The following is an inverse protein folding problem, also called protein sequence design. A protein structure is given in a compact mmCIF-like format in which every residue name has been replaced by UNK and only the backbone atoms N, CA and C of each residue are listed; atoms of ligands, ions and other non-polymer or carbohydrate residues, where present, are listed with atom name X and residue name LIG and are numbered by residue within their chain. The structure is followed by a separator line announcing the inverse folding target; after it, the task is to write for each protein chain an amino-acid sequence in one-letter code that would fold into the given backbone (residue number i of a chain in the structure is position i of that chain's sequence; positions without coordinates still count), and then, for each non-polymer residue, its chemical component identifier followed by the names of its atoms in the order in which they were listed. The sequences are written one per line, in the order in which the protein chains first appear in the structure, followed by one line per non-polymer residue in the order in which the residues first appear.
data_IF_190222116111
#
_entry.id   IF_190222116111
#
_cell.length_a   1.000
_cell.length_b   1.000
_cell.length_c   1.000
_cell.angle_alpha   90.00
_cell.angle_beta   90.00
_cell.angle_gamma   90.00
#
_symmetry.space_group_name_H-M   'P 1'
#
loop_
_entity.id
_entity.type
_entity.pdbx_description
1 polymer ?
#
# COMPACT_ATOMS: atom_id res chain seq x y z
N UNK A 1 15.53 18.30 26.36
CA UNK A 1 14.17 18.67 26.84
C UNK A 1 13.26 18.45 25.73
N UNK A 2 12.51 17.12 26.00
CA UNK A 2 11.53 16.37 25.28
C UNK A 2 10.41 17.37 24.66
N UNK A 3 9.87 17.33 23.78
CA UNK A 3 8.91 17.56 23.61
C UNK A 3 7.84 16.56 23.60
N UNK A 4 6.61 17.01 24.29
CA UNK A 4 5.67 16.35 24.58
C UNK A 4 4.88 16.67 23.15
N UNK A 5 5.08 15.50 22.35
CA UNK A 5 3.48 15.11 21.26
C UNK A 5 2.26 15.42 21.91
N UNK A 6 1.45 16.71 21.93
CA UNK A 6 0.04 17.08 22.31
C UNK A 6 -0.58 16.18 21.68
N UNK A 7 -1.08 14.86 22.06
CA UNK A 7 -2.06 14.46 21.29
C UNK A 7 -3.65 14.97 21.38
N UNK A 8 -3.95 15.87 19.84
CA UNK A 8 -5.08 16.37 19.82
C UNK A 8 -6.36 15.15 20.23
N UNK A 9 -6.82 14.71 21.74
CA UNK A 9 -7.94 14.48 21.82
C UNK A 9 -9.03 15.12 21.62
N UNK A 10 -10.08 14.46 20.83
CA UNK A 10 -11.05 15.14 20.61
C UNK A 10 -11.87 14.54 21.77
N UNK A 11 -12.69 15.43 22.60
CA UNK A 11 -13.55 15.23 23.66
C UNK A 11 -14.37 13.96 23.59
N UNK A 12 -13.67 13.53 22.73
CA UNK A 12 -14.87 11.81 22.29
C UNK A 12 -13.90 10.78 22.80
N UNK A 13 -12.47 11.08 22.13
CA UNK A 13 -11.69 9.76 22.06
C UNK A 13 -11.80 9.41 23.40
N UNK A 14 -12.50 8.76 23.88
CA UNK A 14 -12.31 7.64 25.48
C UNK A 14 -11.64 6.40 25.01
N UNK A 15 -10.66 5.66 25.30
CA UNK A 15 -10.16 4.73 25.00
C UNK A 15 -11.08 3.39 25.64
N UNK A 16 -11.33 2.41 23.97
CA UNK A 16 -12.12 1.29 24.25
C UNK A 16 -12.00 0.52 25.97
N UNK A 17 -12.80 -0.02 26.77
CA UNK A 17 -12.44 -1.07 28.00
C UNK A 17 -11.75 -1.96 26.80
N UNK A 18 -10.88 -2.80 28.02
CA UNK A 18 -10.57 -4.23 27.38
C UNK A 18 -11.10 -5.23 26.90
N UNK A 19 -12.50 -5.16 27.90
CA UNK A 19 -13.61 -6.23 27.13
C UNK A 19 -14.02 -6.14 25.90
N UNK A 20 -14.00 -4.58 25.34
CA UNK A 20 -14.41 -4.22 23.87
C UNK A 20 -13.57 -4.67 23.18
N UNK A 21 -12.14 -4.33 23.77
CA UNK A 21 -10.77 -4.72 22.00
C UNK A 21 -11.08 -6.23 22.07
N UNK A 22 -11.39 -6.90 23.34
CA UNK A 22 -11.37 -8.43 23.32
C UNK A 22 -12.41 -8.85 22.48
N UNK A 23 -13.45 -8.54 22.47
CA UNK A 23 -14.87 -8.82 21.85
C UNK A 23 -14.24 -8.18 20.11
N UNK A 24 -13.58 -7.22 19.98
CA UNK A 24 -13.87 -7.13 18.73
C UNK A 24 -12.85 -7.50 17.38
N UNK A 25 -11.64 -8.36 18.50
CA UNK A 25 -10.72 -9.38 17.93
C UNK A 25 -11.60 -10.81 17.80
N UNK A 26 -12.27 -11.07 18.47
CA UNK A 26 -12.61 -12.34 18.50
C UNK A 26 -14.09 -12.84 17.64
N UNK A 27 -14.29 -14.12 17.55
CA UNK A 27 -15.85 -14.35 16.68
C UNK A 27 -15.70 -14.36 15.21
N UNK A 28 -14.87 -13.65 14.42
CA UNK A 28 -15.03 -13.35 12.91
C UNK A 28 -14.55 -14.70 12.76
N UNK A 29 -15.17 -14.81 11.15
CA UNK A 29 -14.79 -16.60 10.45
C UNK A 29 -13.93 -16.18 9.88
N UNK A 30 -12.87 -17.10 8.87
CA UNK A 30 -12.01 -17.08 8.42
C UNK A 30 -12.07 -16.48 7.33
N UNK A 31 -11.38 -15.76 6.41
CA UNK A 31 -11.56 -14.90 5.41
C UNK A 31 -10.23 -15.01 4.54
N UNK A 32 -9.99 -16.43 4.01
CA UNK A 32 -8.87 -16.53 3.05
C UNK A 32 -9.67 -16.10 1.63
N UNK A 33 -8.90 -15.76 1.05
CA UNK A 33 -8.79 -15.68 -0.33
C UNK A 33 -8.38 -17.08 -1.09
N UNK A 34 -8.85 -17.51 -1.96
CA UNK A 34 -9.21 -18.97 -2.38
C UNK A 34 -8.72 -17.98 -3.63
N UNK A 35 -7.91 -19.32 -4.30
CA UNK A 35 -7.19 -19.48 -6.33
C UNK A 35 -6.96 -17.85 -6.33
N UNK A 36 -6.03 -17.20 -5.81
CA UNK A 36 -5.44 -16.27 -6.33
C UNK A 36 -4.58 -16.50 -7.62
N UNK A 37 -4.93 -16.40 -8.58
CA UNK A 37 -4.19 -16.19 -10.05
C UNK A 37 -3.20 -14.93 -10.03
N UNK A 38 -2.20 -14.99 -10.75
CA UNK A 38 -1.95 -13.75 -11.91
C UNK A 38 -2.66 -12.92 -12.52
N UNK A 39 -2.86 -11.31 -12.41
CA UNK A 39 -3.53 -10.83 -13.27
C UNK A 39 -3.14 -10.57 -14.23
N UNK A 40 -4.53 -10.83 -15.32
CA UNK A 40 -4.00 -11.07 -16.99
C UNK A 40 -3.74 -9.75 -17.03
N UNK A 41 -3.21 -8.28 -16.64
CA UNK A 41 -2.83 -7.28 -16.85
C UNK A 41 -1.17 -7.17 -16.39
N UNK A 42 -1.01 -8.27 -15.50
CA UNK A 42 0.17 -8.36 -14.59
C UNK A 42 1.36 -8.74 -15.92
N UNK A 43 0.98 -9.57 -17.31
CA UNK A 43 1.70 -9.75 -18.46
C UNK A 43 1.60 -8.31 -18.97
N UNK A 44 1.17 -7.43 -19.14
CA UNK A 44 1.43 -5.72 -19.82
C UNK A 44 2.21 -5.19 -19.17
N UNK A 45 1.44 -4.96 -17.79
CA UNK A 45 2.16 -4.36 -16.80
C UNK A 45 3.93 -4.70 -16.42
N UNK A 46 4.50 -6.35 -16.98
CA UNK A 46 5.67 -6.73 -16.87
C UNK A 46 6.16 -5.83 -18.01
N UNK A 47 5.91 -5.63 -19.47
CA UNK A 47 6.57 -5.19 -20.85
C UNK A 47 6.28 -3.64 -20.38
N UNK A 48 5.64 -3.42 -19.84
CA UNK A 48 5.52 -1.53 -19.42
C UNK A 48 6.74 -1.67 -19.09
N UNK A 49 6.95 -2.17 -18.02
CA UNK A 49 8.26 -1.83 -16.88
C UNK A 49 9.56 -2.33 -17.28
N UNK A 50 9.51 -3.00 -18.67
CA UNK A 50 10.75 -3.57 -19.35
C UNK A 50 11.19 -2.25 -20.20
N UNK A 51 9.73 -2.10 -20.56
CA UNK A 51 10.13 -0.46 -21.84
C UNK A 51 11.10 0.86 -20.82
N UNK A 52 9.96 0.60 -19.63
CA UNK A 52 10.17 2.41 -18.73
C UNK A 52 11.87 1.97 -18.38
N UNK A 53 12.64 0.67 -17.76
CA UNK A 53 13.85 0.40 -17.74
C UNK A 53 14.83 0.63 -18.42
N UNK A 54 14.55 -0.20 -19.89
CA UNK A 54 15.44 0.42 -20.90
C UNK A 54 15.99 2.07 -20.58
N UNK A 55 14.38 2.96 -20.80
CA UNK A 55 14.47 3.96 -20.78
C UNK A 55 15.25 5.05 -19.76
N UNK A 56 15.61 4.34 -18.95
CA UNK A 56 16.29 4.93 -17.56
C UNK A 56 17.07 4.42 -16.90
N UNK A 57 18.35 3.64 -17.56
CA UNK A 57 19.09 2.74 -16.76
C UNK A 57 19.87 3.44 -15.77
N UNK A 58 20.29 2.46 -14.88
CA UNK A 58 20.89 2.72 -13.44
C UNK A 58 20.50 3.37 -12.67
N UNK A 59 19.07 4.50 -13.06
CA UNK A 59 18.53 5.09 -12.27
C UNK A 59 17.20 4.61 -11.73
N UNK A 60 17.44 4.68 -9.93
CA UNK A 60 15.88 4.26 -9.02
C UNK A 60 14.60 5.40 -9.85
N UNK A 61 13.95 4.44 -9.86
CA UNK A 61 12.27 5.38 -10.08
C UNK A 61 11.34 4.79 -9.32
N UNK A 62 10.71 6.03 -8.50
CA UNK A 62 9.47 5.77 -7.32
C UNK A 62 8.14 5.95 -8.06
N UNK A 63 7.31 5.45 -8.07
CA UNK A 63 6.26 5.57 -8.54
C UNK A 63 5.01 5.29 -7.58
N UNK A 64 4.63 6.58 -6.73
CA UNK A 64 3.53 6.99 -5.57
C UNK A 64 2.35 6.40 -6.08
N UNK A 65 1.52 5.62 -5.68
CA UNK A 65 0.09 5.25 -5.78
C UNK A 65 -0.73 6.70 -5.05
N UNK A 66 -0.44 7.36 -4.43
CA UNK A 66 -1.11 8.59 -4.35
C UNK A 66 -1.98 8.50 -2.52
N UNK A 67 -2.88 9.26 -2.73
CA UNK A 67 -3.81 9.07 -1.52
C UNK A 67 -5.19 9.58 -1.55
N UNK A 68 -5.85 8.69 -0.57
CA UNK A 68 -7.22 8.92 -0.26
C UNK A 68 -7.57 10.94 -0.88
N UNK A 69 -8.27 11.34 -1.14
CA UNK A 69 -8.98 12.37 -1.48
C UNK A 69 -10.38 12.71 -1.04
N UNK A 70 -10.17 13.77 0.61
CA UNK A 70 -11.68 14.04 1.45
C UNK A 70 -12.43 14.75 0.34
N UNK A 71 -13.90 13.98 0.73
CA UNK A 71 -14.61 14.72 -0.59
C UNK A 71 -15.43 15.82 0.49
N UNK A 72 -15.66 15.12 2.19
CA UNK A 72 -16.38 16.25 3.00
C UNK A 72 -16.07 15.58 4.40
N UNK A 73 -15.78 16.70 5.23
CA UNK A 73 -15.61 15.85 6.54
C UNK A 73 -14.54 14.95 6.78
N UNK A 74 -15.31 13.50 7.01
CA UNK A 74 -14.67 12.69 7.30
C UNK A 74 -15.26 11.48 6.27
N UNK A 75 -15.50 11.87 4.77
CA UNK A 75 -16.54 11.10 3.97
C UNK A 75 -14.97 11.01 2.60
N UNK A 76 -14.49 10.22 2.11
CA UNK A 76 -13.74 10.17 1.33
C UNK A 76 -14.04 9.99 -0.51
N UNK A 77 -13.52 10.49 -1.51
CA UNK A 77 -14.14 9.80 -2.33
C UNK A 77 -13.48 8.37 -2.88
N UNK A 78 -14.00 7.83 -3.75
CA UNK A 78 -13.38 6.20 -3.90
C UNK A 78 -12.10 6.56 -4.09
N UNK A 79 -11.10 5.82 -3.45
CA UNK A 79 -9.78 5.36 -4.16
C UNK A 79 -9.69 5.09 -5.72
N UNK A 80 -8.78 6.10 -6.34
CA UNK A 80 -8.08 5.56 -7.52
C UNK A 80 -6.59 6.36 -7.27
N UNK A 81 -6.11 4.74 -7.68
CA UNK A 81 -4.44 5.14 -7.85
C UNK A 81 -4.12 6.22 -8.88
N UNK A 82 -2.86 6.83 -8.88
CA UNK A 82 -2.61 7.49 -9.84
C UNK A 82 -2.08 6.25 -10.74
N UNK A 83 -2.05 7.16 -12.62
CA UNK A 83 -2.50 6.67 -13.44
C UNK A 83 -0.99 5.49 -14.21
N UNK A 84 -0.07 6.39 -13.59
CA UNK A 84 1.30 5.70 -13.90
C UNK A 84 1.29 4.59 -13.14
N UNK A 85 1.07 4.78 -11.51
CA UNK A 85 1.10 3.31 -10.97
C UNK A 85 0.40 2.34 -11.29
N UNK A 86 -1.10 3.19 -11.49
CA UNK A 86 -1.80 1.83 -12.36
C UNK A 86 -1.46 0.89 -13.52
N UNK A 87 -0.56 2.32 -14.72
CA UNK A 87 0.14 1.15 -15.47
C UNK A 87 1.20 0.38 -15.39
N UNK A 88 2.00 0.59 -14.59
CA UNK A 88 2.98 0.04 -14.55
C UNK A 88 3.34 -1.36 -13.49
N UNK A 89 2.01 -0.84 -12.64
CA UNK A 89 1.46 -2.34 -11.82
C UNK A 89 0.45 -3.39 -12.03
N UNK A 90 -0.86 -2.85 -12.98
CA UNK A 90 -1.66 -3.25 -13.12
C UNK A 90 -2.51 -3.27 -11.53
N UNK A 91 -2.14 -2.78 -10.69
CA UNK A 91 -2.53 -2.43 -9.65
C UNK A 91 -3.88 -1.52 -9.38
N UNK A 92 -5.44 -1.61 -9.27
CA UNK A 92 -6.43 -0.69 -10.01
C UNK A 92 -7.87 -1.75 -8.78
N UNK A 93 -8.75 -0.76 -9.01
CA UNK A 93 -10.28 -0.94 -8.39
C UNK A 93 -9.90 -1.00 -7.12
N UNK A 94 -11.15 -1.83 -7.10
CA UNK A 94 -10.84 -2.40 -5.20
C UNK A 94 -9.94 -2.98 -4.52
N UNK A 95 -9.04 -3.44 -5.31
CA UNK A 95 -7.33 -4.21 -5.12
C UNK A 95 -6.28 -2.76 -4.81
N UNK A 96 -6.70 -1.67 -4.88
CA UNK A 96 -5.62 -1.01 -4.62
C UNK A 96 -6.32 -0.32 -3.56
N UNK A 97 -4.60 -0.15 -2.68
CA UNK A 97 -4.63 0.56 -1.52
C UNK A 97 -3.61 1.99 -1.57
N UNK A 98 -4.49 3.30 -0.64
CA UNK A 98 -3.66 4.04 -0.58
C UNK A 98 -1.97 4.10 -0.18
N UNK A 99 -1.37 4.85 -0.49
CA UNK A 99 0.15 4.88 -0.21
C UNK A 99 1.14 3.61 -0.52
N UNK A 100 0.52 3.04 -1.11
CA UNK A 100 1.28 1.84 -2.09
C UNK A 100 2.57 2.74 -3.30
N UNK A 101 3.91 1.95 -3.13
CA UNK A 101 4.77 2.65 -3.83
C UNK A 101 5.47 1.46 -4.56
N UNK A 102 5.51 1.49 -6.34
CA UNK A 102 6.46 0.97 -6.80
C UNK A 102 7.68 1.44 -7.33
N UNK A 103 8.56 0.77 -6.53
CA UNK A 103 10.34 1.11 -6.67
C UNK A 103 10.89 0.06 -7.87
N UNK A 104 11.52 0.75 -8.61
CA UNK A 104 12.17 0.07 -9.63
C UNK A 104 13.78 0.33 -9.04
N UNK A 105 14.34 -0.46 -8.73
CA UNK A 105 15.69 -0.56 -8.20
C UNK A 105 16.28 -1.31 -9.55
N UNK A 106 17.52 -0.27 -9.54
CA UNK A 106 18.38 -0.74 -10.49
C UNK A 106 19.34 -2.36 -10.16
N UNK A 107 19.63 -2.85 -11.21
CA UNK A 107 20.32 -4.24 -11.07
C UNK A 107 20.90 -4.66 -12.82
N UNK A 108 21.96 -4.20 -12.51
CA UNK A 108 22.91 -4.75 -13.75
C UNK A 108 22.47 -3.26 -14.60
N UNK A 109 22.02 -3.76 -15.98
CA UNK A 109 21.59 -3.12 -16.91
C UNK A 109 19.78 -2.98 -16.82
N UNK A 110 19.58 -3.38 -16.30
CA UNK A 110 18.11 -3.63 -15.90
C UNK A 110 17.40 -2.95 -14.46
N UNK A 111 16.11 -3.07 -14.06
CA UNK A 111 15.60 -2.86 -12.81
C UNK A 111 14.63 -3.95 -12.24
N UNK A 112 15.15 -4.47 -10.77
CA UNK A 112 14.07 -5.47 -9.72
C UNK A 112 12.97 -4.26 -9.45
N UNK A 113 11.42 -4.79 -9.74
CA UNK A 113 10.51 -3.88 -9.68
C UNK A 113 9.93 -4.45 -8.07
N UNK A 114 9.87 -3.46 -7.18
CA UNK A 114 9.66 -4.13 -5.78
C UNK A 114 8.33 -2.95 -5.37
N UNK A 115 7.44 -3.64 -5.24
CA UNK A 115 5.86 -3.22 -4.75
C UNK A 115 5.76 -3.46 -3.16
N UNK A 116 5.69 -1.82 -2.72
CA UNK A 116 5.75 -1.37 -1.75
C UNK A 116 3.92 -1.22 -0.85
N UNK A 117 3.75 -2.20 -0.20
CA UNK A 117 2.46 -1.84 0.56
C UNK A 117 2.26 -2.17 1.84
N UNK A 118 0.81 -1.39 2.43
CA UNK A 118 0.17 -1.58 3.39
C UNK A 118 -0.53 -3.18 3.22
N UNK A 119 0.06 -4.33 4.40
CA UNK A 119 -0.38 -5.41 3.70
C UNK A 119 -1.62 -6.04 4.76
N UNK A 120 -2.12 -6.74 4.81
CA UNK A 120 -3.53 -7.13 5.35
C UNK A 120 -3.23 -6.89 6.79
N UNK A 121 -3.70 -6.79 7.68
CA UNK A 121 -3.91 -6.60 9.49
C UNK A 121 -4.49 -7.99 9.82
N UNK A 122 -3.94 -8.63 10.49
CA UNK A 122 -4.71 -9.70 11.01
C UNK A 122 -6.09 -9.44 11.98
N UNK A 123 -7.13 -9.84 12.48
CA UNK A 123 -8.72 -9.28 12.93
C UNK A 123 -7.79 -9.80 14.33
N UNK A 124 -7.13 -10.41 14.90
CA UNK A 124 -6.04 -10.63 16.51
C UNK A 124 -5.72 -9.36 17.06
N UNK A 125 -5.27 -8.22 16.03
CA UNK A 125 -4.75 -7.11 16.40
C UNK A 125 -5.76 -6.00 16.29
N UNK A 126 -5.43 -4.94 17.22
CA UNK A 126 -6.07 -3.24 17.25
C UNK A 126 -6.15 -2.89 15.83
N UNK A 127 -5.09 -2.98 14.84
CA UNK A 127 -5.24 -2.76 13.91
C UNK A 127 -6.41 -2.70 12.81
N UNK A 128 -7.27 -3.91 13.15
CA UNK A 128 -8.46 -4.08 12.58
C UNK A 128 -9.79 -3.47 12.81
N UNK A 129 -9.75 -2.63 13.56
CA UNK A 129 -10.53 -2.42 14.38
C UNK A 129 -10.67 -0.60 14.55
N UNK A 130 -9.36 -0.55 14.55
CA UNK A 130 -8.94 0.95 15.30
C UNK A 130 -8.25 1.67 14.13
N UNK A 131 -8.01 1.18 13.04
CA UNK A 131 -7.32 2.10 11.45
C UNK A 131 -8.48 1.88 10.79
N UNK A 132 -8.65 3.28 10.86
CA UNK A 132 -10.03 3.32 10.03
C UNK A 132 -9.53 3.46 7.94
N UNK A 133 -8.19 3.98 8.09
CA UNK A 133 -7.66 3.84 7.16
C UNK A 133 -7.25 2.60 6.25
N UNK A 134 -6.61 1.59 7.07
CA UNK A 134 -6.54 0.18 6.57
C UNK A 134 -7.07 -1.12 7.41
N UNK A 135 -7.37 -0.95 8.23
CA UNK A 135 -8.22 -1.56 9.25
C UNK A 135 -8.76 -2.65 8.22
N UNK A 136 -9.24 -3.75 8.60
CA UNK A 136 -9.82 -5.18 7.48
C UNK A 136 -11.44 -4.65 7.84
N UNK A 137 -11.65 -4.02 9.38
CA UNK A 137 -12.94 -3.66 9.11
C UNK A 137 -13.89 -2.50 8.79
N UNK A 138 -13.18 -1.91 8.29
CA UNK A 138 -13.22 -0.38 7.50
C UNK A 138 -13.29 -0.25 6.44
N UNK A 139 -12.28 -0.94 5.80
CA UNK A 139 -11.92 -0.90 4.32
C UNK A 139 -11.98 -2.30 3.87
N UNK A 140 -12.55 -3.19 4.39
CA UNK A 140 -12.25 -4.33 3.71
C UNK A 140 -11.47 -5.54 3.65
N UNK A 141 -10.80 -6.34 3.02
CA UNK A 141 -10.21 -7.45 3.30
C UNK A 141 -9.06 -6.99 2.10
N UNK A 142 -7.52 -7.06 2.67
CA UNK A 142 -6.48 -6.59 1.48
C UNK A 142 -5.64 -8.13 1.42
N UNK A 143 -4.67 -7.80 0.39
CA UNK A 143 -4.20 -8.72 0.22
C UNK A 143 -2.97 -9.11 1.08
N UNK A 144 -2.14 -9.88 1.35
CA UNK A 144 -0.96 -10.27 2.26
C UNK A 144 0.01 -9.89 1.40
N UNK A 145 1.43 -9.94 2.03
CA UNK A 145 2.58 -9.50 1.22
C UNK A 145 2.37 -10.61 -0.33
N UNK A 146 2.10 -12.36 -0.05
CA UNK A 146 2.33 -13.09 -0.81
C UNK A 146 1.52 -13.28 -1.74
N UNK A 147 0.43 -12.85 -0.89
CA UNK A 147 -1.09 -12.95 -1.88
C UNK A 147 -0.81 -11.77 -3.32
N UNK A 148 -0.68 -10.70 -2.86
CA UNK A 148 -0.44 -9.48 -3.64
C UNK A 148 0.77 -9.50 -5.15
N UNK A 149 2.25 -10.34 -4.10
CA UNK A 149 2.99 -11.50 -5.37
C UNK A 149 2.66 -12.10 -6.20
N UNK A 150 1.59 -13.19 -5.61
CA UNK A 150 0.88 -13.69 -6.69
C UNK A 150 0.09 -12.89 -7.42
N UNK A 151 -0.94 -12.21 -7.62
CA UNK A 151 -1.45 -11.46 -7.95
C UNK A 151 -0.54 -10.93 -9.10
N UNK A 152 -0.14 -9.67 -8.61
CA UNK A 152 0.62 -8.82 -9.75
C UNK A 152 2.33 -9.14 -10.18
N UNK A 153 2.67 -9.98 -9.86
CA UNK A 153 4.16 -11.06 -10.29
C UNK A 153 5.27 -9.80 -10.22
N UNK A 154 5.17 -8.94 -8.67
CA UNK A 154 5.48 -8.15 -8.11
C UNK A 154 6.13 -8.46 -7.08
N UNK A 155 7.57 -8.63 -6.96
CA UNK A 155 8.14 -8.28 -5.43
C UNK A 155 7.26 -7.78 -4.28
N UNK A 156 7.02 -8.12 -3.19
CA UNK A 156 6.23 -6.91 -2.68
C UNK A 156 6.95 -7.08 -0.61
N UNK A 157 7.24 -5.75 -0.41
CA UNK A 157 7.77 -5.39 0.92
C UNK A 157 6.30 -4.78 1.95
N UNK A 158 6.82 -4.57 2.66
CA UNK A 158 6.07 -3.83 3.94
C UNK A 158 6.07 -1.82 3.57
N UNK A 159 5.37 -1.30 3.05
CA UNK A 159 5.25 0.41 3.62
C UNK A 159 6.20 0.37 4.52
N UNK A 160 6.30 0.55 5.76
CA UNK A 160 7.40 0.53 6.46
C UNK A 160 8.95 0.37 6.41
N UNK A 161 8.97 -0.65 5.46
CA UNK A 161 10.21 -0.68 5.09
C UNK A 161 10.86 -0.03 4.03
N UNK A 162 10.20 0.87 3.51
CA UNK A 162 10.60 2.15 2.65
C UNK A 162 11.44 2.95 2.81
N UNK A 163 11.24 3.90 3.37
CA UNK A 163 11.93 4.37 4.19
C UNK A 163 13.36 4.29 4.34
N UNK A 164 13.62 3.16 4.93
CA UNK A 164 15.07 2.34 5.30
C UNK A 164 15.65 1.76 4.00
N UNK A 165 14.78 1.64 3.11
CA UNK A 165 15.48 1.11 1.59
C UNK A 165 15.88 2.16 1.23
N UNK A 166 15.18 2.96 0.91
CA UNK A 166 15.25 4.27 0.16
C UNK A 166 16.35 5.30 0.97
N UNK A 167 16.49 5.04 1.98
CA UNK A 167 17.85 5.57 2.63
C UNK A 167 19.49 5.17 2.40
N UNK A 168 19.14 4.31 2.04
CA UNK A 168 20.84 3.60 1.45
C UNK A 168 21.36 3.72 0.20
N UNK A 169 20.52 4.67 -0.91
CA UNK A 169 21.52 5.14 -1.89
C UNK A 169 20.95 6.96 -2.40
N UNK A 170 21.52 6.87 -3.32
CA UNK A 170 22.22 8.78 -3.64
C UNK A 170 21.03 9.37 -4.35
N UNK A 171 19.93 9.06 -4.92
CA UNK A 171 18.78 9.14 -6.04
C UNK A 171 18.40 8.80 -6.67
N UNK A 172 17.21 9.43 -6.57
CA UNK A 172 16.03 8.42 -7.26
C UNK A 172 14.85 10.04 -8.38
N UNK A 173 14.65 9.01 -9.10
CA UNK A 173 13.47 9.96 -9.83
C UNK A 173 12.20 9.83 -9.37
N UNK A 174 11.52 10.34 -9.36
CA UNK A 174 10.23 10.15 -8.66
C UNK A 174 8.96 11.32 -9.55
N UNK A 175 7.99 10.63 -9.48
CA UNK A 175 6.67 10.93 -10.22
C UNK A 175 6.35 11.93 -9.61
N UNK A 176 6.23 13.16 -9.79
CA UNK A 176 5.31 14.30 -9.17
C UNK A 176 4.44 14.98 -9.86
N UNK A 177 3.56 15.58 -9.30
CA UNK A 177 1.97 16.14 -10.11
C UNK A 177 1.25 14.70 -9.97
N UNK A 178 0.86 13.76 -9.38
CA UNK A 178 -0.08 13.06 -9.24
C UNK A 178 -1.12 13.44 -9.48
N UNK A 179 -1.93 12.69 -10.45
CA UNK A 179 -3.30 12.85 -11.05
C UNK A 179 -4.29 13.50 -9.78
N UNK A 180 -5.02 14.35 -10.13
CA UNK A 180 -5.61 15.12 -8.96
C UNK A 180 -7.08 14.64 -8.92
#
# INVERSE_FOLDING_TARGET
MSAEEKKSGRVYDVEPSQLYAEFMKTGWAPSPLHGITPDDVATYAFSRRQALSAAFPGMRLILPSGNYKVRSNDTDYLYRPHSAFAYYTGVQGVEATADAVLVMEPSGDSHEPILFINPRSTRDTDAFYKDARYGELWVGRRFTLEEAQARYQIATRKISELEAFLAKDKGALVIRNQDT
#
